data_IF_459347265693
#
_entry.id   IF_459347265693
#
_cell.length_a   1.000
_cell.length_b   1.000
_cell.length_c   1.000
_cell.angle_alpha   90.00
_cell.angle_beta   90.00
_cell.angle_gamma   90.00
#
_symmetry.space_group_name_H-M   'P 1'
#
loop_
_entity.id
_entity.type
_entity.pdbx_description
1 polymer ?
#
# COMPACT_ATOMS: atom_id res chain seq x y z
N UNK A 1 9.35 18.57 -4.15
CA UNK A 1 9.09 17.94 -5.11
C UNK A 1 8.16 16.35 -4.67
N UNK A 2 7.36 16.04 -5.30
CA UNK A 2 7.02 14.82 -5.69
C UNK A 2 7.73 13.90 -5.88
N UNK A 3 9.02 13.82 -5.38
CA UNK A 3 10.17 13.09 -5.89
C UNK A 3 10.79 11.72 -4.78
N UNK A 4 9.65 10.48 -4.91
CA UNK A 4 10.22 9.12 -4.22
C UNK A 4 10.85 8.72 -5.68
N UNK A 5 11.97 7.72 -4.79
CA UNK A 5 13.04 7.23 -5.68
C UNK A 5 12.71 6.05 -5.46
N UNK A 6 11.81 5.79 -5.14
CA UNK A 6 10.79 4.56 -5.45
C UNK A 6 9.75 4.27 -6.57
N UNK A 7 9.35 3.28 -7.25
CA UNK A 7 8.39 3.31 -7.75
C UNK A 7 7.82 2.00 -8.28
N UNK A 8 6.78 1.55 -8.45
CA UNK A 8 5.79 0.45 -8.25
C UNK A 8 5.40 -0.02 -9.75
N UNK A 9 6.18 -0.76 -10.18
CA UNK A 9 5.70 -1.28 -11.88
C UNK A 9 4.59 -3.04 -11.51
N UNK A 10 2.94 -2.82 -11.64
CA UNK A 10 2.50 -3.94 -11.58
C UNK A 10 2.35 -4.76 -12.32
N UNK A 11 2.70 -6.25 -12.12
CA UNK A 11 2.64 -7.36 -13.37
C UNK A 11 1.21 -7.68 -13.49
N UNK A 12 0.48 -8.03 -12.28
CA UNK A 12 -0.50 -8.60 -12.29
C UNK A 12 -1.63 -8.14 -11.42
N UNK A 13 -2.76 -8.29 -11.46
CA UNK A 13 -3.58 -7.68 -10.75
C UNK A 13 -4.57 -6.53 -10.58
N UNK A 14 -5.75 -6.40 -9.88
CA UNK A 14 -6.20 -4.57 -10.33
C UNK A 14 -6.66 -4.30 -8.94
N UNK A 15 -6.90 -2.97 -8.55
CA UNK A 15 -7.45 -2.56 -7.22
C UNK A 15 -6.25 -1.16 -6.96
N UNK A 16 -6.12 -0.42 -5.79
CA UNK A 16 -5.57 0.78 -5.87
C UNK A 16 -4.57 1.08 -4.63
N UNK A 17 -3.94 2.08 -4.56
CA UNK A 17 -3.31 2.66 -3.39
C UNK A 17 -3.87 3.65 -2.58
N UNK A 18 -3.65 3.52 -1.54
CA UNK A 18 -3.92 5.04 -1.14
C UNK A 18 -2.72 5.58 -0.28
N UNK A 19 -2.63 6.85 -0.31
CA UNK A 19 -1.77 7.70 0.43
C UNK A 19 -2.03 8.66 1.14
N UNK A 20 -1.39 9.00 2.02
CA UNK A 20 -1.20 9.93 2.84
C UNK A 20 -0.10 11.15 2.56
N UNK A 21 -0.64 12.50 2.78
CA UNK A 21 0.21 13.53 3.05
C UNK A 21 1.29 13.06 3.64
N UNK A 22 2.61 13.87 3.56
CA UNK A 22 4.00 13.66 4.16
C UNK A 22 3.85 14.44 5.54
N UNK A 23 4.19 13.59 6.44
CA UNK A 23 3.79 13.83 8.18
C UNK A 23 2.44 13.97 8.80
N UNK A 24 1.67 13.08 8.00
CA UNK A 24 0.33 13.26 8.01
C UNK A 24 0.31 11.56 8.87
N UNK A 25 -0.60 11.46 9.88
CA UNK A 25 -0.57 10.21 10.59
C UNK A 25 -2.60 9.89 10.11
N UNK A 26 -2.11 8.50 9.74
CA UNK A 26 -3.50 8.67 9.13
C UNK A 26 -4.12 7.96 10.71
N UNK A 27 -6.07 8.34 10.42
CA UNK A 27 -6.95 8.30 11.57
C UNK A 27 -8.45 8.80 11.23
N UNK A 28 -9.17 8.13 12.08
CA UNK A 28 -10.68 8.99 11.60
C UNK A 28 -10.80 10.30 11.28
N UNK A 29 -11.02 10.66 9.43
CA UNK A 29 -11.50 11.72 9.63
C UNK A 29 -10.24 12.09 8.50
N UNK A 30 -9.19 11.81 8.51
CA UNK A 30 -7.78 12.46 7.93
C UNK A 30 -8.44 11.53 6.44
N UNK A 31 -8.02 13.15 5.23
CA UNK A 31 -8.26 12.66 4.07
C UNK A 31 -7.07 11.73 3.86
N UNK A 32 -6.96 10.70 2.66
CA UNK A 32 -6.08 10.29 1.34
C UNK A 32 -6.47 10.59 0.45
N UNK A 33 -5.55 10.29 -0.52
CA UNK A 33 -5.07 10.26 -1.74
C UNK A 33 -5.59 8.94 -2.17
N UNK A 34 -6.45 8.52 -3.37
CA UNK A 34 -6.27 6.74 -3.61
C UNK A 34 -5.64 7.23 -5.18
N UNK A 35 -5.58 6.25 -5.67
CA UNK A 35 -4.77 5.93 -7.04
C UNK A 35 -4.59 4.53 -7.38
N UNK A 36 -5.50 4.28 -8.53
CA UNK A 36 -5.97 3.00 -9.42
C UNK A 36 -4.79 2.55 -10.10
N UNK A 37 -4.40 1.31 -9.97
CA UNK A 37 -3.83 0.52 -10.66
C UNK A 37 -4.14 -0.82 -11.42
N UNK A 38 -3.63 -1.17 -12.37
CA UNK A 38 -4.00 -2.63 -12.59
C UNK A 38 -2.54 -2.88 -13.56
N UNK A 39 -2.49 -3.80 -13.85
CA UNK A 39 -1.17 -4.56 -15.12
C UNK A 39 -0.16 -3.91 -15.64
N UNK A 40 0.71 -3.25 -15.63
CA UNK A 40 1.20 -2.68 -16.78
C UNK A 40 1.02 -0.89 -15.80
N UNK A 41 0.57 -0.95 -15.06
CA UNK A 41 0.73 0.97 -13.79
C UNK A 41 1.93 0.47 -13.31
N UNK A 42 2.24 2.03 -13.65
CA UNK A 42 3.77 2.74 -12.84
C UNK A 42 3.10 3.46 -11.69
N UNK A 43 3.30 3.26 -10.39
CA UNK A 43 2.91 3.82 -9.53
C UNK A 43 4.06 4.62 -8.67
N UNK A 44 4.68 6.06 -8.06
CA UNK A 44 5.59 6.31 -7.75
C UNK A 44 4.75 6.28 -5.92
N UNK A 45 5.11 6.01 -5.02
CA UNK A 45 4.10 6.42 -3.25
C UNK A 45 4.71 7.50 -2.97
N UNK A 46 3.77 8.36 -2.61
CA UNK A 46 4.33 9.56 -1.56
C UNK A 46 5.17 9.31 -0.67
N UNK A 47 5.97 10.04 -0.29
CA UNK A 47 6.90 10.10 1.46
C UNK A 47 5.67 9.56 2.73
N UNK A 48 4.85 10.02 2.15
CA UNK A 48 4.15 9.45 3.78
C UNK A 48 3.62 8.10 3.96
N UNK A 49 2.49 7.56 4.64
CA UNK A 49 1.67 6.16 5.10
C UNK A 49 0.95 5.60 3.59
N UNK A 50 1.05 4.78 3.35
CA UNK A 50 0.47 4.30 2.29
C UNK A 50 0.00 2.78 2.42
N UNK A 51 -0.56 2.16 1.85
CA UNK A 51 -1.38 0.77 1.58
C UNK A 51 -1.73 0.38 0.38
N UNK A 52 -1.34 -1.17 -0.21
CA UNK A 52 -1.88 -1.73 -1.32
C UNK A 52 -3.33 -2.50 -1.44
N UNK A 53 -3.82 -2.41 -2.06
CA UNK A 53 -5.58 -3.13 -1.70
C UNK A 53 -5.48 -3.56 -3.34
N UNK A 54 -5.79 -5.03 -3.01
CA UNK A 54 -6.28 -6.15 -4.40
C UNK A 54 -7.45 -5.81 -4.26
N UNK A 55 -8.60 -5.64 -5.76
CA UNK A 55 -9.64 -5.58 -5.56
C UNK A 55 -10.00 -6.55 -6.34
N UNK A 56 -8.87 -7.60 -6.80
CA UNK A 56 -9.28 -8.84 -7.77
C UNK A 56 -9.27 -9.96 -6.93
N UNK A 57 -9.54 -11.23 -7.78
CA UNK A 57 -9.12 -12.41 -7.49
C UNK A 57 -8.05 -13.39 -7.79
N UNK A 58 -6.93 -11.89 -8.77
CA UNK A 58 -5.92 -12.93 -9.16
C UNK A 58 -4.91 -12.15 -8.57
N UNK A 59 -3.91 -12.74 -8.00
CA UNK A 59 -2.38 -12.63 -7.21
C UNK A 59 -2.14 -11.35 -7.37
N UNK A 60 -1.86 -9.99 -6.94
CA UNK A 60 -1.07 -9.03 -6.96
C UNK A 60 0.33 -9.08 -7.23
N UNK A 61 0.87 -8.67 -7.97
CA UNK A 61 2.08 -9.22 -8.26
C UNK A 61 2.79 -7.53 -8.73
N UNK A 62 4.11 -7.23 -8.14
CA UNK A 62 4.63 -5.89 -8.66
C UNK A 62 6.23 -6.11 -8.77
N UNK A 63 6.90 -5.25 -9.03
CA UNK A 63 8.40 -4.75 -8.81
C UNK A 63 8.40 -3.98 -8.15
N UNK A 64 9.16 -3.27 -7.23
CA UNK A 64 10.07 -2.16 -6.48
C UNK A 64 11.45 -1.54 -7.55
N UNK A 65 11.16 -0.28 -7.74
CA UNK A 65 12.06 0.06 -8.26
C UNK A 65 13.17 0.98 -7.49
N UNK A 66 13.63 0.96 -6.53
CA UNK A 66 14.71 1.81 -6.30
C UNK A 66 15.79 2.73 -6.51
N UNK A 67 16.25 3.86 -7.03
CA UNK A 67 17.29 4.32 -7.01
C UNK A 67 18.00 4.53 -6.14
N UNK A 68 19.43 3.64 -6.20
CA UNK A 68 19.98 4.09 -4.60
C UNK A 68 20.29 2.82 -3.69
N UNK A 69 19.69 1.61 -4.06
CA UNK A 69 20.12 0.99 -2.78
C UNK A 69 20.85 0.33 -2.55
N UNK A 70 21.31 0.59 -1.15
CA UNK A 70 22.51 0.05 -0.53
C UNK A 70 23.21 -0.96 -1.15
N UNK A 71 22.05 -2.45 -0.88
CA UNK A 71 22.17 -3.58 -1.37
C UNK A 71 22.35 -4.09 -2.47
N UNK A 72 22.28 -2.67 -3.35
CA UNK A 72 22.92 -3.10 -4.84
C UNK A 72 24.60 -2.78 -5.00
N UNK A 73 24.81 -1.49 -3.88
CA UNK A 73 26.23 -1.30 -4.21
C UNK A 73 26.78 -1.87 -3.14
N UNK A 74 26.59 -3.66 -3.28
CA UNK A 74 27.73 -4.08 -2.45
C UNK A 74 27.56 -3.68 -0.28
N UNK A 75 26.80 -3.01 -0.49
CA UNK A 75 26.63 -2.83 1.34
C UNK A 75 25.70 -3.77 1.52
N UNK A 76 25.35 -4.88 2.00
CA UNK A 76 24.91 -6.28 2.41
C UNK A 76 23.66 -4.82 3.76
N UNK A 77 22.49 -5.89 4.07
CA UNK A 77 21.57 -4.98 4.86
C UNK A 77 22.11 -4.98 6.26
N UNK A 78 22.57 -4.01 6.59
CA UNK A 78 22.96 -3.84 7.96
C UNK A 78 22.07 -4.14 8.87
N UNK A 79 22.23 -5.67 9.59
CA UNK A 79 20.92 -6.43 10.30
C UNK A 79 20.11 -5.45 11.76
N UNK A 80 19.91 -4.31 11.68
CA UNK A 80 19.19 -3.51 12.56
C UNK A 80 18.36 -2.37 11.34
N UNK A 81 17.47 -3.03 9.79
CA UNK A 81 16.50 -2.11 9.81
C UNK A 81 15.62 -1.98 10.76
N UNK A 82 15.42 -0.63 11.99
CA UNK A 82 13.62 -0.61 12.34
C UNK A 82 12.88 -1.08 11.90
N UNK A 83 11.59 -1.84 12.52
CA UNK A 83 10.78 -2.36 11.78
C UNK A 83 10.15 -0.73 11.23
N UNK A 84 9.58 -0.16 9.96
CA UNK A 84 8.93 1.13 10.21
C UNK A 84 7.83 1.00 10.86
N UNK A 85 7.42 2.29 10.80
CA UNK A 85 5.72 2.41 12.15
C UNK A 85 5.00 1.50 10.93
N UNK A 86 4.37 0.89 11.56
CA UNK A 86 3.17 -0.03 11.11
C UNK A 86 1.66 0.32 11.99
N UNK A 87 0.60 0.39 11.06
CA UNK A 87 -0.62 0.51 11.88
C UNK A 87 -0.91 -0.59 11.66
N UNK A 88 -1.72 -1.49 12.69
CA UNK A 88 -2.13 -2.55 12.94
C UNK A 88 -3.72 -2.93 12.29
N UNK A 89 -4.26 -3.72 11.72
CA UNK A 89 -5.08 -4.18 11.53
C UNK A 89 -6.52 -3.50 12.53
N UNK A 90 -6.41 -3.59 13.71
CA UNK A 90 -7.33 -3.19 15.03
C UNK A 90 -6.86 -1.59 15.18
N UNK A 91 -5.91 -1.11 15.17
CA UNK A 91 -5.75 0.41 14.62
C UNK A 91 -6.25 1.03 13.95
N UNK A 92 -6.57 0.35 12.80
CA UNK A 92 -6.75 1.02 11.52
C UNK A 92 -7.92 2.09 11.32
N UNK A 93 -8.28 3.20 10.54
CA UNK A 93 -9.21 4.09 10.72
C UNK A 93 -10.20 2.59 9.54
N UNK A 94 -11.60 2.46 10.57
CA UNK A 94 -12.43 1.56 10.27
C UNK A 94 -12.98 2.18 8.99
N UNK A 95 -12.96 3.23 7.99
CA UNK A 95 -13.47 3.99 7.46
C UNK A 95 -12.40 3.11 5.67
N UNK A 96 -11.25 2.75 5.91
CA UNK A 96 -9.96 2.24 5.00
C UNK A 96 -10.65 1.20 5.00
N UNK A 97 -11.02 0.11 5.85
CA UNK A 97 -11.48 -1.14 5.59
C UNK A 97 -13.02 -1.51 4.66
N UNK A 98 -13.74 -0.81 5.24
CA UNK A 98 -14.99 -0.14 4.75
C UNK A 98 -14.76 0.15 3.35
N UNK A 99 -14.14 1.35 3.11
CA UNK A 99 -13.82 1.57 1.19
C UNK A 99 -13.35 0.28 0.50
N UNK A 100 -12.03 -0.90 1.10
CA UNK A 100 -12.28 -1.94 0.52
C UNK A 100 -13.38 -2.92 0.36
N UNK A 101 -13.91 -2.80 1.44
CA UNK A 101 -15.68 -4.21 1.46
C UNK A 101 -16.49 -3.78 0.26
N UNK A 102 -16.29 -2.05 0.38
CA UNK A 102 -17.69 -1.55 -0.78
C UNK A 102 -17.15 -1.72 -2.35
N UNK A 103 -15.79 -1.42 -2.30
CA UNK A 103 -14.98 -1.84 -3.51
C UNK A 103 -14.95 -3.29 -4.29
N UNK A 104 -14.62 -4.11 -2.91
CA UNK A 104 -14.89 -5.67 -3.32
C UNK A 104 -16.49 -5.90 -3.98
N UNK A 105 -17.54 -5.22 -2.49
CA UNK A 105 -18.84 -5.81 -3.11
C UNK A 105 -19.31 -5.00 -4.51
N UNK A 106 -18.65 -3.80 -4.74
CA UNK A 106 -18.85 -3.61 -6.02
C UNK A 106 -18.70 -4.41 -7.51
N UNK A 107 -17.84 -5.08 -7.39
CA UNK A 107 -17.38 -6.31 -7.95
C UNK A 107 -17.70 -7.40 -7.97
N UNK A 108 -18.42 -7.59 -7.19
CA UNK A 108 -19.09 -9.20 -6.65
C UNK A 108 -18.12 -9.92 -6.03
N UNK A 109 -17.58 -9.38 -4.97
CA UNK A 109 -16.28 -10.43 -4.28
C UNK A 109 -16.56 -9.93 -2.89
N UNK A 110 -16.13 -10.86 -2.03
CA UNK A 110 -15.57 -10.84 -0.30
C UNK A 110 -14.79 -10.73 0.11
N UNK A 111 -14.45 -9.85 0.78
CA UNK A 111 -13.39 -9.29 1.49
C UNK A 111 -13.01 -11.00 2.50
N UNK A 112 -11.88 -11.14 2.69
CA UNK A 112 -11.16 -12.37 2.77
C UNK A 112 -10.37 -12.01 4.37
N UNK A 113 -9.75 -11.10 4.35
CA UNK A 113 -9.26 -10.47 5.76
C UNK A 113 -9.89 -9.79 7.18
N UNK A 114 -11.09 -10.24 6.85
CA UNK A 114 -12.20 -10.33 7.85
C UNK A 114 -11.37 -10.91 9.31
N UNK A 115 -10.88 -12.60 9.06
CA UNK A 115 -10.49 -13.35 10.24
C UNK A 115 -9.12 -12.71 11.11
N UNK A 116 -8.29 -12.00 10.37
CA UNK A 116 -7.64 -11.30 11.00
C UNK A 116 -7.42 -10.00 11.83
N UNK A 117 -8.65 -9.77 12.10
CA UNK A 117 -9.54 -8.87 12.96
C UNK A 117 -9.25 -8.86 14.12
N UNK A 118 -8.58 -8.45 15.08
CA UNK A 118 -8.92 -8.67 16.69
C UNK A 118 -7.52 -9.65 17.29
N UNK A 119 -6.44 -10.18 16.18
CA UNK A 119 -5.74 -10.87 16.45
C UNK A 119 -4.19 -10.19 17.07
#
# INVERSE_FOLDING_TARGET
GLTSDVAYLFLNGEGYDIQWSWGTMPGPGVPFERLDYKAGTLLTPGSGYHQHFNATTDPIRYVVLRFGSPELLGQGRSGRIAKPPQIEFDEEDPAVWQTFVDELASRGLEPKMQEFKGE
#
